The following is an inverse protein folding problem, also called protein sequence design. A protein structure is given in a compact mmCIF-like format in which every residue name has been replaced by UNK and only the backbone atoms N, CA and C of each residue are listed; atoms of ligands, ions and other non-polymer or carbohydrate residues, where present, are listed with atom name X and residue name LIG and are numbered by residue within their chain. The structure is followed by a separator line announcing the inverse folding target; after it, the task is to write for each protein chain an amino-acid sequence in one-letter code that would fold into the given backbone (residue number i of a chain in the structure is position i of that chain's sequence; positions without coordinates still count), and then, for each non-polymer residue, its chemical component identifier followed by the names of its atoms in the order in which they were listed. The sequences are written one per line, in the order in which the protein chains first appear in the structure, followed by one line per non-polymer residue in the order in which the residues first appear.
data_IF_970991482787
#
_entry.id   IF_970991482787
#
_cell.length_a   1.000
_cell.length_b   1.000
_cell.length_c   1.000
_cell.angle_alpha   90.00
_cell.angle_beta   90.00
_cell.angle_gamma   90.00
#
_symmetry.space_group_name_H-M   'P 1'
#
loop_
_entity.id
_entity.type
_entity.pdbx_description
1 polymer ?
#
# COMPACT_ATOMS: atom_id res chain seq x y z
N UNK A 1 13.64 -0.76 -7.80
CA UNK A 1 13.79 0.70 -6.76
C UNK A 1 13.01 1.87 -7.94
N UNK A 2 12.34 2.52 -6.83
CA UNK A 2 12.19 3.54 -7.77
C UNK A 2 12.14 4.75 -6.96
N UNK A 3 13.01 5.68 -8.01
CA UNK A 3 13.60 6.77 -6.98
C UNK A 3 12.79 8.38 -6.67
N UNK A 4 12.28 9.08 -6.41
CA UNK A 4 11.73 10.37 -6.05
C UNK A 4 12.99 11.75 -5.68
N UNK A 5 12.32 13.11 -5.80
CA UNK A 5 12.94 13.91 -4.90
C UNK A 5 13.20 13.44 -3.67
N UNK A 6 12.11 13.48 -2.79
CA UNK A 6 12.55 12.95 -1.41
C UNK A 6 12.72 11.59 -0.88
N UNK A 7 11.84 10.62 -1.81
CA UNK A 7 11.66 9.20 -1.25
C UNK A 7 12.59 8.37 -2.22
N UNK A 8 12.72 7.16 -1.49
CA UNK A 8 13.10 5.65 -2.19
C UNK A 8 12.30 4.25 -1.80
N UNK A 9 11.84 4.10 -3.32
CA UNK A 9 10.30 2.78 -2.65
C UNK A 9 11.80 1.92 -3.28
N UNK A 10 12.04 0.82 -2.09
CA UNK A 10 12.32 0.02 -2.46
C UNK A 10 11.63 -2.18 -2.71
N UNK A 11 11.89 -2.67 -3.42
CA UNK A 11 11.39 -3.51 -2.85
C UNK A 11 11.58 -4.22 -2.09
N UNK A 12 10.35 -5.31 -1.66
CA UNK A 12 9.93 -6.28 0.26
C UNK A 12 11.65 -6.97 0.02
N UNK A 13 12.59 -6.88 0.90
CA UNK A 13 13.27 -7.80 1.46
C UNK A 13 13.18 -7.56 2.70
N UNK A 14 14.47 -8.85 3.23
CA UNK A 14 14.21 -9.34 4.54
C UNK A 14 15.37 -8.18 5.82
N UNK A 15 16.23 -7.59 5.30
CA UNK A 15 17.00 -6.47 5.65
C UNK A 15 16.16 -5.60 6.48
N UNK A 16 14.87 -5.31 5.91
CA UNK A 16 13.71 -4.12 6.92
C UNK A 16 12.59 -4.57 7.42
N UNK A 17 12.45 -5.80 7.80
CA UNK A 17 11.18 -6.38 8.18
C UNK A 17 11.41 -6.38 9.68
N UNK A 18 12.95 -6.31 10.53
CA UNK A 18 12.41 -5.85 11.60
C UNK A 18 12.13 -4.09 12.39
N UNK A 19 12.83 -3.45 11.02
CA UNK A 19 12.52 -2.30 11.06
C UNK A 19 10.52 -2.10 11.32
N UNK A 20 10.10 -2.56 9.98
CA UNK A 20 8.28 -2.61 9.63
C UNK A 20 8.02 -3.25 10.68
N UNK A 21 7.83 -4.23 11.10
CA UNK A 21 7.12 -5.26 12.09
C UNK A 21 7.06 -4.24 13.41
N UNK A 22 8.37 -3.27 14.24
CA UNK A 22 8.34 -2.36 15.09
C UNK A 22 7.58 -1.28 14.83
N UNK A 23 7.61 -1.03 13.58
CA UNK A 23 7.12 0.22 13.27
C UNK A 23 5.30 0.43 13.43
N UNK A 24 5.14 -0.81 12.66
CA UNK A 24 3.72 -1.06 12.31
C UNK A 24 3.19 -1.74 13.37
N UNK A 25 3.85 -2.30 14.63
CA UNK A 25 3.14 -2.78 15.71
C UNK A 25 2.97 -1.49 16.65
N UNK A 26 4.38 -0.58 16.44
CA UNK A 26 4.07 0.86 17.45
C UNK A 26 2.54 1.64 16.79
N UNK A 27 2.28 1.48 15.47
CA UNK A 27 0.98 2.36 14.49
C UNK A 27 -0.39 1.20 14.94
N UNK A 28 -0.22 0.64 15.43
CA UNK A 28 -1.44 -0.67 15.73
C UNK A 28 -2.98 -0.09 15.32
N UNK A 29 -3.18 0.75 16.27
CA UNK A 29 -4.13 1.54 16.76
C UNK A 29 -4.52 2.43 15.24
N UNK A 30 -3.66 2.75 14.30
CA UNK A 30 -3.71 3.74 13.24
C UNK A 30 -4.00 2.55 12.48
N UNK A 31 -3.13 1.12 12.02
CA UNK A 31 -3.94 0.41 11.43
C UNK A 31 -4.85 -1.07 11.62
N UNK A 32 -5.62 -0.47 12.91
CA UNK A 32 -6.61 -1.75 13.13
C UNK A 32 -8.10 -1.24 12.39
N UNK A 33 -8.43 -0.53 11.40
CA UNK A 33 -9.41 -0.11 11.10
C UNK A 33 -9.21 -0.02 9.70
N UNK A 34 -8.06 -0.19 8.93
CA UNK A 34 -7.42 0.05 7.49
C UNK A 34 -6.71 -1.42 6.99
N UNK A 35 -5.83 -1.98 7.90
CA UNK A 35 -4.95 -2.86 7.56
C UNK A 35 -4.83 -4.30 8.60
N UNK A 36 -6.44 -4.39 8.83
CA UNK A 36 -6.39 -5.71 10.44
C UNK A 36 -6.17 -6.61 9.60
N UNK A 37 -6.18 -7.03 8.02
CA UNK A 37 -5.55 -8.59 7.82
C UNK A 37 -4.39 -8.36 7.94
N UNK A 38 -3.27 -7.19 7.41
CA UNK A 38 -2.18 -6.94 7.89
C UNK A 38 -1.27 -7.55 9.27
N UNK A 39 -2.13 -6.73 9.94
CA UNK A 39 -1.80 -6.72 11.49
C UNK A 39 -2.14 -8.34 12.20
N UNK A 40 -3.22 -9.04 11.79
CA UNK A 40 -3.45 -10.30 11.69
C UNK A 40 -2.54 -11.22 11.70
N UNK A 41 -1.43 -10.53 10.83
CA UNK A 41 -0.49 -12.12 10.15
C UNK A 41 0.51 -11.19 10.18
N UNK A 42 1.19 -10.37 11.69
CA UNK A 42 2.63 -9.72 11.94
C UNK A 42 2.18 -9.64 13.38
N UNK A 43 1.87 -10.34 13.94
CA UNK A 43 1.98 -10.17 15.82
C UNK A 43 3.12 -10.31 16.26
N UNK A 44 3.88 -11.13 15.91
CA UNK A 44 5.28 -11.73 15.59
C UNK A 44 5.98 -11.62 15.05
N UNK A 45 7.63 -10.58 15.57
CA UNK A 45 8.56 -10.74 14.16
C UNK A 45 8.90 -11.76 13.03
N UNK A 46 8.48 -13.26 13.66
CA UNK A 46 8.83 -14.41 13.36
C UNK A 46 7.13 -14.47 12.18
N UNK A 47 6.40 -14.28 12.44
CA UNK A 47 5.25 -13.52 11.37
C UNK A 47 5.14 -12.99 10.34
N UNK A 48 5.94 -11.77 11.08
CA UNK A 48 5.91 -10.81 10.12
C UNK A 48 7.18 -11.52 8.70
N UNK A 49 8.27 -11.99 9.20
CA UNK A 49 9.42 -12.24 8.54
C UNK A 49 8.32 -13.82 7.38
N UNK A 50 7.78 -14.43 7.75
CA UNK A 50 7.24 -15.08 7.14
C UNK A 50 6.40 -14.32 6.23
N UNK A 51 5.18 -13.61 6.92
CA UNK A 51 4.91 -12.48 5.70
C UNK A 51 5.57 -11.87 4.62
N UNK A 52 7.10 -11.46 5.01
CA UNK A 52 7.70 -10.89 4.04
C UNK A 52 8.33 -11.71 2.83
N UNK A 53 8.56 -13.05 3.47
CA UNK A 53 9.12 -14.06 2.30
C UNK A 53 7.78 -14.61 1.25
N UNK A 54 6.86 -14.36 2.18
CA UNK A 54 5.85 -14.55 1.01
C UNK A 54 5.43 -13.56 0.15
N UNK A 55 5.87 -12.29 0.55
CA UNK A 55 5.01 -10.95 -0.50
C UNK A 55 7.05 -10.80 -1.40
N UNK A 56 7.79 -11.38 -1.19
CA UNK A 56 9.00 -12.02 -1.71
C UNK A 56 8.93 -12.66 -3.29
N UNK A 57 7.96 -13.72 -2.61
CA UNK A 57 7.90 -14.99 -3.95
C UNK A 57 6.80 -14.18 -4.86
N UNK A 58 5.82 -13.84 -4.22
CA UNK A 58 4.42 -13.35 -4.83
C UNK A 58 5.31 -12.23 -5.56
N UNK A 59 5.85 -11.64 -5.67
CA UNK A 59 6.95 -10.44 -6.63
C UNK A 59 7.45 -11.21 -7.14
N UNK A 60 8.39 -12.10 -6.98
CA UNK A 60 8.78 -13.09 -8.35
C UNK A 60 8.42 -13.96 -9.06
N UNK A 61 7.09 -14.10 -8.55
CA UNK A 61 6.16 -14.65 -9.43
C UNK A 61 5.00 -13.81 -10.48
N UNK A 62 5.42 -12.49 -9.81
CA UNK A 62 4.38 -11.24 -10.78
C UNK A 62 2.82 -11.68 -10.36
N UNK A 63 2.70 -11.93 -9.25
CA UNK A 63 1.70 -12.30 -8.13
C UNK A 63 1.19 -10.66 -7.52
N UNK A 64 1.89 -10.43 -7.37
CA UNK A 64 2.48 -8.63 -6.77
C UNK A 64 3.70 -8.20 -6.68
N UNK A 65 3.89 -6.75 -6.23
CA UNK A 65 4.26 -6.35 -5.67
C UNK A 65 4.61 -5.05 -4.95
N UNK A 66 5.47 -5.22 -4.01
CA UNK A 66 5.52 -4.81 -2.37
C UNK A 66 6.95 -3.96 -2.47
N UNK A 67 6.92 -2.69 -1.86
CA UNK A 67 7.76 -1.44 -1.23
C UNK A 67 7.49 -0.78 -0.75
N UNK A 68 8.71 -0.95 0.50
CA UNK A 68 8.88 -0.09 1.07
C UNK A 68 9.25 1.05 1.03
N UNK A 69 8.52 2.39 1.92
CA UNK A 69 8.90 3.28 1.49
C UNK A 69 9.91 3.95 1.95
N UNK A 70 10.87 4.63 1.93
CA UNK A 70 11.99 5.32 2.88
C UNK A 70 12.25 6.59 2.28
N UNK A 71 12.83 7.56 3.46
CA UNK A 71 13.23 8.98 3.24
C UNK A 71 15.02 8.84 2.25
N UNK A 72 14.70 9.85 1.28
CA UNK A 72 16.02 10.10 0.83
C UNK A 72 17.26 10.58 1.43
N UNK A 73 18.25 9.84 1.31
CA UNK A 73 19.56 10.70 2.51
C UNK A 73 19.67 10.21 3.94
N UNK A 74 18.50 8.93 4.50
CA UNK A 74 18.46 8.72 5.69
C UNK A 74 18.16 7.40 5.70
N UNK A 75 17.58 6.98 4.59
CA UNK A 75 17.56 5.40 4.82
C UNK A 75 15.84 4.82 5.89
N UNK A 76 15.19 5.98 6.35
CA UNK A 76 14.39 5.58 7.61
C UNK A 76 13.26 5.21 6.87
N UNK A 77 12.43 4.07 6.93
CA UNK A 77 11.48 3.34 6.65
C UNK A 77 10.35 4.08 7.20
N UNK A 78 9.49 4.87 6.33
CA UNK A 78 8.65 5.34 6.79
C UNK A 78 7.36 4.87 6.27
N UNK A 79 7.04 4.01 5.16
CA UNK A 79 5.35 3.43 5.24
C UNK A 79 5.95 2.06 4.05
N UNK A 80 4.63 2.34 3.11
CA UNK A 80 4.48 0.60 2.62
C UNK A 80 3.79 1.05 1.30
N UNK A 81 3.81 0.73 0.39
CA UNK A 81 3.18 0.48 -0.91
C UNK A 81 3.16 -0.73 -1.92
N UNK A 82 1.95 -1.10 -2.50
CA UNK A 82 2.09 -2.65 -3.17
C UNK A 82 0.58 -2.22 -4.16
N UNK A 83 1.10 -3.23 -5.18
CA UNK A 83 0.00 -3.86 -6.02
C UNK A 83 -0.55 -5.21 -6.01
N UNK A 84 -1.33 -5.97 -5.62
CA UNK A 84 -1.65 -6.93 -5.46
C UNK A 84 -3.08 -7.80 -6.17
N UNK A 85 -3.78 -8.56 -6.05
CA UNK A 85 -4.75 -9.01 -6.89
C UNK A 85 -4.68 -8.68 -8.41
N UNK A 86 -3.31 -9.16 -8.88
CA UNK A 86 -3.22 -9.14 -10.14
C UNK A 86 -3.87 -10.07 -11.54
N UNK A 87 -4.33 -9.36 -12.32
CA UNK A 87 -5.23 -10.11 -13.31
C UNK A 87 -4.52 -9.80 -14.10
N UNK A 88 -4.11 -10.57 -14.48
CA UNK A 88 -2.65 -10.43 -15.78
C UNK A 88 -3.87 -10.67 -18.21
N UNK A 89 -4.67 -10.92 -17.59
CA UNK A 89 -5.78 -11.08 -18.86
C UNK A 89 -6.45 -9.48 -19.35
N UNK A 90 -6.27 -9.04 -17.92
CA UNK A 90 -6.69 -7.63 -18.41
C UNK A 90 -5.95 -6.89 -17.33
N UNK A 91 -4.59 -6.54 -17.72
CA UNK A 91 -3.52 -6.12 -16.69
C UNK A 91 -4.12 -4.94 -15.99
N UNK A 92 -5.00 -5.24 -14.60
CA UNK A 92 -4.94 -4.74 -14.12
C UNK A 92 -4.76 -5.15 -12.01
N UNK A 93 -4.74 -4.59 -11.39
CA UNK A 93 -4.47 -4.87 -9.94
C UNK A 93 -5.41 -3.96 -8.85
N UNK A 94 -5.09 -4.16 -7.56
CA UNK A 94 -5.34 -3.24 -6.18
C UNK A 94 -4.35 -2.87 -5.66
N UNK A 95 -4.66 -1.08 -5.92
CA UNK A 95 -3.21 -0.87 -4.66
C UNK A 95 -3.44 -0.74 -3.59
N UNK A 96 -2.91 -0.71 -3.04
CA UNK A 96 -2.84 -0.10 -1.45
C UNK A 96 -1.21 0.58 -1.12
N UNK A 97 -1.66 1.28 -0.01
CA UNK A 97 -0.38 2.24 0.89
C UNK A 97 -0.52 2.49 2.05
N UNK A 98 0.39 2.99 2.83
CA UNK A 98 0.15 3.78 3.92
C UNK A 98 2.07 4.70 4.31
N UNK A 99 0.95 5.25 5.00
CA UNK A 99 2.67 6.03 5.78
C UNK A 99 2.32 6.18 6.77
N UNK A 100 3.93 5.59 8.04
CA UNK A 100 3.77 5.57 9.34
C UNK A 100 3.23 6.89 10.08
N UNK A 101 2.11 6.88 10.73
CA UNK A 101 2.16 8.33 11.53
C UNK A 101 2.96 9.09 11.88
N UNK A 102 4.35 8.96 12.39
CA UNK A 102 5.19 10.27 12.71
C UNK A 102 6.07 10.63 10.75
N UNK A 103 5.53 10.86 10.23
CA UNK A 103 5.91 10.84 8.60
C UNK A 103 4.19 12.06 8.24
N UNK A 104 3.28 11.46 8.56
CA UNK A 104 1.58 11.92 8.34
C UNK A 104 1.79 13.33 8.19
N UNK A 105 1.44 14.25 6.80
CA UNK A 105 1.01 15.57 6.85
C UNK A 105 2.41 15.93 6.15
N UNK A 106 3.18 15.37 5.74
CA UNK A 106 4.39 15.72 4.82
C UNK A 106 4.50 15.49 3.54
N UNK A 107 3.38 15.39 2.68
CA UNK A 107 2.65 15.02 1.53
C UNK A 107 3.72 13.41 0.59
N UNK A 108 4.22 12.72 1.51
CA UNK A 108 4.95 11.72 1.27
C UNK A 108 3.81 10.82 0.68
N UNK A 109 2.91 10.75 0.46
CA UNK A 109 1.91 9.53 0.62
C UNK A 109 2.04 10.07 -1.14
N UNK A 110 1.51 11.21 -1.29
CA UNK A 110 1.60 11.80 -2.78
C UNK A 110 2.25 11.67 -3.68
N UNK A 111 3.60 11.52 -3.33
CA UNK A 111 4.99 11.41 -4.35
C UNK A 111 4.96 10.09 -4.35
N UNK A 112 4.76 8.86 -3.43
CA UNK A 112 5.14 7.68 -3.36
C UNK A 112 4.01 7.31 -4.45
N UNK A 113 2.55 7.47 -4.28
CA UNK A 113 1.41 6.83 -4.83
C UNK A 113 1.74 7.49 -6.45
N UNK A 114 2.19 8.42 -6.56
CA UNK A 114 2.60 8.87 -8.22
C UNK A 114 3.11 8.25 -8.89
N UNK A 115 4.30 8.60 -8.34
CA UNK A 115 5.90 7.54 -8.47
C UNK A 115 5.46 5.36 -8.83
N UNK A 116 4.50 5.51 -7.80
CA UNK A 116 4.16 3.62 -7.65
C UNK A 116 3.35 3.62 -9.18
N UNK A 117 1.85 4.72 -8.89
CA UNK A 117 1.28 5.00 -10.50
C UNK A 117 2.06 4.25 -11.80
N UNK A 118 3.03 5.54 -11.60
CA UNK A 118 3.69 5.93 -12.78
C UNK A 118 4.63 4.34 -13.48
N UNK A 119 5.02 3.99 -12.42
CA UNK A 119 5.77 2.30 -12.11
C UNK A 119 4.72 1.66 -12.67
N UNK A 120 3.50 1.23 -12.59
CA UNK A 120 2.79 0.19 -12.57
C UNK A 120 2.53 0.77 -13.87
N UNK A 121 2.22 1.30 -14.92
CA UNK A 121 1.59 1.73 -15.76
C UNK A 121 2.94 1.52 -17.07
N UNK A 122 4.19 2.53 -16.89
CA UNK A 122 5.06 2.26 -17.76
C UNK A 122 6.11 1.20 -17.80
N UNK A 123 6.12 0.63 -16.50
CA UNK A 123 7.29 -0.36 -16.85
C UNK A 123 6.51 -1.84 -16.67
N UNK A 124 5.32 -2.12 -15.73
CA UNK A 124 4.98 -2.93 -15.57
C UNK A 124 3.22 -3.28 -17.07
N UNK A 125 3.24 -1.97 -17.67
CA UNK A 125 2.38 -2.42 -18.62
C UNK A 125 0.69 -2.94 -18.05
N UNK A 126 0.72 -2.44 -16.78
CA UNK A 126 -0.77 -2.19 -16.23
C UNK A 126 -1.79 -1.47 -17.18
N UNK A 127 -2.94 -1.46 -17.53
CA UNK A 127 -3.91 -0.76 -18.10
C UNK A 127 -5.00 -0.34 -16.89
N UNK A 128 -4.88 -0.85 -15.77
CA UNK A 128 -6.03 -0.14 -14.99
C UNK A 128 -5.21 -0.41 -13.41
N UNK A 129 -5.15 0.46 -12.74
CA UNK A 129 -4.87 0.24 -10.98
C UNK A 129 -5.80 0.86 -10.41
N UNK A 130 -6.55 0.01 -9.18
CA UNK A 130 -7.77 0.75 -8.39
C UNK A 130 -7.28 0.24 -7.34
N UNK A 131 -8.04 1.41 -6.23
CA UNK A 131 -7.73 1.27 -4.75
C UNK A 131 -9.35 1.26 -4.32
N UNK A 132 -9.38 0.32 -3.06
CA UNK A 132 -10.45 0.86 -2.47
C UNK A 132 -10.43 1.74 -0.76
N UNK A 133 -10.83 2.12 -0.56
CA UNK A 133 -10.88 3.79 0.06
C UNK A 133 -12.50 3.93 1.40
N UNK A 134 -12.12 3.43 2.64
CA UNK A 134 -13.26 3.69 3.15
C UNK A 134 -13.72 4.94 3.67
N UNK A 135 -15.07 5.34 3.36
CA UNK A 135 -15.29 6.57 3.50
C UNK A 135 -14.93 7.92 4.21
N UNK A 136 -14.70 7.13 4.98
CA UNK A 136 -14.04 7.87 6.59
C UNK A 136 -12.58 8.33 6.26
N UNK A 137 -12.22 7.84 5.66
CA UNK A 137 -11.04 7.45 5.12
C UNK A 137 -10.81 9.05 4.25
N UNK A 138 -10.70 10.34 5.06
CA UNK A 138 -10.60 11.79 4.01
C UNK A 138 -9.51 11.78 3.30
N UNK A 139 -8.22 11.70 3.90
CA UNK A 139 -7.17 11.71 3.94
C UNK A 139 -6.76 10.64 2.40
N UNK A 140 -6.86 9.90 2.75
CA UNK A 140 -6.54 8.41 1.36
C UNK A 140 -7.78 9.27 -0.10
N UNK A 141 -8.85 9.57 0.71
CA UNK A 141 -9.63 10.42 -1.06
C UNK A 141 -8.70 11.30 -1.64
N UNK A 142 -8.30 12.03 -0.71
CA UNK A 142 -7.44 13.57 -1.01
C UNK A 142 -6.22 12.66 -2.02
N UNK A 143 -5.67 12.05 -1.55
CA UNK A 143 -4.24 11.28 -1.98
C UNK A 143 -4.66 10.78 -3.67
N UNK A 144 -5.92 10.10 -3.64
CA UNK A 144 -6.27 9.41 -4.49
C UNK A 144 -6.52 10.50 -5.67
N UNK A 145 -7.84 11.26 -5.85
CA UNK A 145 -7.85 12.28 -6.54
C UNK A 145 -6.83 13.49 -6.82
N UNK A 146 -6.00 14.10 -5.91
CA UNK A 146 -4.83 14.19 -6.48
C UNK A 146 -3.63 13.42 -7.27
N UNK A 147 -3.71 12.46 -6.96
CA UNK A 147 -2.91 11.46 -8.26
C UNK A 147 -3.65 11.08 -9.05
N UNK A 148 -4.79 11.77 -9.87
CA UNK A 148 -5.46 11.35 -11.06
C UNK A 148 -6.37 10.52 -10.82
N UNK A 149 -6.55 9.58 -9.46
CA UNK A 149 -8.04 8.49 -9.79
C UNK A 149 -8.91 9.26 -9.61
N UNK A 150 -9.98 8.16 -10.12
CA UNK A 150 -11.47 8.46 -10.46
C UNK A 150 -12.47 7.78 -9.59
N UNK A 151 -13.14 8.59 -8.60
CA UNK A 151 -14.35 8.02 -8.32
C UNK A 151 -14.96 6.91 -9.02
N UNK A 152 -15.02 5.86 -8.80
CA UNK A 152 -16.26 5.04 -10.05
C UNK A 152 -17.82 4.25 -9.05
N UNK A 153 -17.03 4.25 -7.84
CA UNK A 153 -18.48 3.86 -6.88
C UNK A 153 -18.43 2.89 -6.00
N UNK A 154 -19.66 2.86 -5.33
CA UNK A 154 -19.88 2.47 -4.15
C UNK A 154 -19.97 1.03 -3.91
N UNK A 155 -18.66 0.07 -3.13
CA UNK A 155 -18.81 -1.57 -2.81
C UNK A 155 -19.31 -1.56 -1.24
N UNK A 156 -20.65 -1.66 -0.97
CA UNK A 156 -21.37 -2.34 -0.48
C UNK A 156 -20.96 -3.68 0.41
N UNK A 157 -20.41 -3.36 1.96
CA UNK A 157 -20.10 -4.28 2.26
C UNK A 157 -18.97 -4.95 2.43
N UNK A 158 -17.97 -4.20 1.54
CA UNK A 158 -16.71 -4.93 1.11
C UNK A 158 -15.42 -5.32 2.00
N UNK A 159 -15.29 -4.20 3.20
CA UNK A 159 -14.03 -4.89 3.71
C UNK A 159 -14.97 -4.69 5.22
N UNK A 160 -14.19 -5.83 6.15
CA UNK A 160 -14.31 -6.14 7.79
C UNK A 160 -13.20 -5.23 8.28
N UNK A 161 -13.84 -4.18 8.86
CA UNK A 161 -12.84 -3.59 10.10
C UNK A 161 -12.95 -4.48 11.24
N UNK A 162 -12.13 -4.14 12.44
CA UNK A 162 -11.93 -4.67 13.85
C UNK A 162 -13.63 -4.99 14.16
N UNK A 163 -13.40 -5.66 15.12
CA UNK A 163 -15.00 -6.23 15.86
C UNK A 163 -15.75 -6.51 14.82
N UNK A 164 -15.39 -7.32 13.80
CA UNK A 164 -16.28 -7.87 12.38
C UNK A 164 -17.40 -6.91 11.88
N UNK A 165 -17.05 -5.47 11.88
CA UNK A 165 -18.02 -4.48 11.63
C UNK A 165 -17.98 -4.16 9.59
N UNK A 166 -19.21 -4.79 9.47
CA UNK A 166 -18.91 -4.70 7.37
C UNK A 166 -18.80 -3.20 7.05
N UNK A 167 -18.00 -2.58 6.46
CA UNK A 167 -18.12 -1.48 6.10
C UNK A 167 -18.17 -1.27 3.87
N UNK A 168 -18.75 -0.35 4.28
CA UNK A 168 -18.52 -0.36 2.72
C UNK A 168 -17.36 0.49 2.18
N UNK A 169 -16.63 0.25 0.31
CA UNK A 169 -15.80 0.97 0.49
C UNK A 169 -16.04 1.74 -0.93
N UNK A 170 -15.41 2.65 -1.46
CA UNK A 170 -15.54 3.77 -2.33
C UNK A 170 -14.22 3.52 -3.24
N UNK A 171 -14.64 3.00 -4.62
CA UNK A 171 -13.69 2.39 -5.64
C UNK A 171 -13.16 3.69 -6.54
N UNK A 172 -11.57 3.76 -6.02
CA UNK A 172 -11.31 4.83 -7.36
C UNK A 172 -10.31 4.04 -8.08
N UNK A 173 -10.14 4.23 -9.40
CA UNK A 173 -9.08 3.86 -10.32
C UNK A 173 -8.34 4.71 -11.03
N UNK A 174 -7.55 4.26 -11.88
CA UNK A 174 -6.77 4.64 -12.29
C UNK A 174 -6.54 4.19 -14.43
N UNK A 175 -6.73 4.52 -15.27
CA UNK A 175 -6.74 3.77 -16.58
C UNK A 175 -5.77 4.57 -17.17
N UNK A 176 -5.63 3.95 -18.41
CA UNK A 176 -4.43 4.36 -19.60
C UNK A 176 -5.24 5.01 -20.70
#
# INVERSE_FOLDING_TARGET
MIETERLILKPYSLDFVEEFYIKFQSNKTYFEDYFSRTLSVTKTLEEAKLYFQKKIESCRNNEGFYFGIFLRGSDKLIGHISIREIDWTVPKGELAYFIFNDFSGNKYSYEALQAFRDFCMNEKEFVRIFMKIAPDNIASKKVAEFCNFEFEGLLKNDYRKRQEVLTDMLLYAFTR
#
